data_IF_870200855656
#
_entry.id   IF_870200855656
#
_cell.length_a   1.000
_cell.length_b   1.000
_cell.length_c   1.000
_cell.angle_alpha   90.00
_cell.angle_beta   90.00
_cell.angle_gamma   90.00
#
_symmetry.space_group_name_H-M   'P 1'
#
loop_
_entity.id
_entity.type
_entity.pdbx_description
1 polymer ?
#
# COMPACT_ATOMS: atom_id res chain seq x y z
N UNK A 1 -28.71 35.78 -7.39
CA UNK A 1 -28.10 34.53 -6.58
C UNK A 1 -29.13 33.37 -5.81
N UNK A 2 -29.05 31.99 -6.33
CA UNK A 2 -29.60 31.19 -5.85
C UNK A 2 -29.54 30.69 -4.59
N UNK A 3 -30.69 29.75 -4.15
CA UNK A 3 -29.88 29.46 -2.59
C UNK A 3 -29.27 28.07 -2.70
N UNK A 4 -29.07 27.94 -3.87
CA UNK A 4 -27.76 26.70 -4.11
C UNK A 4 -26.62 27.03 -4.59
N UNK A 5 -26.06 27.89 -4.94
CA UNK A 5 -24.99 29.30 -4.70
C UNK A 5 -24.61 29.64 -3.24
N UNK A 6 -25.53 30.14 -2.41
CA UNK A 6 -24.84 30.46 -1.73
C UNK A 6 -24.84 29.18 -0.29
N UNK A 7 -25.44 28.15 -0.91
CA UNK A 7 -25.10 26.69 0.05
C UNK A 7 -23.54 26.47 -0.57
N UNK A 8 -23.18 26.24 -1.84
CA UNK A 8 -22.14 26.23 -1.88
C UNK A 8 -20.88 26.94 -2.09
N UNK A 9 -21.04 28.01 -1.69
CA UNK A 9 -19.98 28.94 -1.71
C UNK A 9 -19.88 29.14 0.23
N UNK A 10 -20.88 28.30 1.03
CA UNK A 10 -20.73 28.69 2.81
C UNK A 10 -20.02 27.10 2.80
N UNK A 11 -20.48 26.17 2.30
CA UNK A 11 -18.95 24.74 2.10
C UNK A 11 -17.97 25.00 1.50
N UNK A 12 -17.65 25.73 0.54
CA UNK A 12 -16.45 26.39 -0.22
C UNK A 12 -15.84 27.07 0.98
N UNK A 13 -16.19 27.95 1.78
CA UNK A 13 -15.40 28.45 2.50
C UNK A 13 -15.45 27.69 4.01
N UNK A 14 -16.13 27.17 4.46
CA UNK A 14 -15.96 26.33 5.66
C UNK A 14 -14.57 25.54 5.27
N UNK A 15 -15.03 24.52 3.96
CA UNK A 15 -13.43 23.53 3.69
C UNK A 15 -12.34 25.17 3.63
N UNK A 16 -12.65 25.72 2.79
CA UNK A 16 -11.17 26.57 2.78
C UNK A 16 -10.68 26.28 4.60
N UNK A 17 -11.77 27.66 5.29
CA UNK A 17 -11.27 27.22 6.98
C UNK A 17 -10.89 26.40 7.23
N UNK A 18 -11.46 25.06 7.23
CA UNK A 18 -11.05 23.72 7.54
C UNK A 18 -9.62 23.38 7.56
N UNK A 19 -8.82 23.71 5.93
CA UNK A 19 -7.81 23.48 5.35
C UNK A 19 -7.08 24.29 6.14
N UNK A 20 -7.17 25.61 6.66
CA UNK A 20 -6.35 26.53 7.19
C UNK A 20 -5.82 26.23 8.29
N UNK A 21 -7.16 25.31 9.46
CA UNK A 21 -6.86 24.70 10.60
C UNK A 21 -6.14 23.09 10.37
N UNK A 22 -6.17 22.78 9.58
CA UNK A 22 -5.16 21.76 9.14
C UNK A 22 -3.98 21.15 9.80
N UNK A 23 -3.15 22.25 10.02
CA UNK A 23 -2.14 21.77 10.78
C UNK A 23 -2.49 21.34 12.14
N UNK A 24 -3.41 21.89 12.61
CA UNK A 24 -3.59 22.41 14.27
C UNK A 24 -4.55 20.61 14.34
N UNK A 25 -5.38 20.46 13.82
CA UNK A 25 -6.08 19.54 13.94
C UNK A 25 -6.00 18.10 13.89
N UNK A 26 -4.81 18.12 12.97
CA UNK A 26 -4.34 16.76 12.28
C UNK A 26 -3.14 16.49 13.55
N UNK A 27 -2.35 17.54 14.17
CA UNK A 27 -1.52 17.04 15.82
C UNK A 27 -2.32 16.38 16.31
N UNK A 28 -3.72 17.15 16.67
CA UNK A 28 -4.67 16.07 17.54
C UNK A 28 -4.97 15.52 17.50
N UNK A 29 -5.45 14.64 16.35
CA UNK A 29 -6.34 13.75 15.78
C UNK A 29 -4.74 12.44 16.13
N UNK A 30 -3.45 12.89 15.53
CA UNK A 30 -2.64 11.88 15.54
C UNK A 30 -2.43 11.83 17.10
N UNK A 31 -2.11 12.60 18.07
CA UNK A 31 -1.87 11.97 19.53
C UNK A 31 -3.38 11.54 20.09
N UNK A 32 -4.63 11.44 20.23
CA UNK A 32 -5.83 10.93 20.22
C UNK A 32 -5.25 9.17 19.23
N UNK A 33 -5.16 9.03 18.82
CA UNK A 33 -5.00 7.98 17.61
C UNK A 33 -3.53 6.86 18.59
N UNK A 34 -2.59 7.97 18.90
CA UNK A 34 -1.37 7.62 19.60
C UNK A 34 -1.88 6.70 20.67
N UNK A 35 -2.37 7.60 21.70
CA UNK A 35 -3.09 7.57 23.15
C UNK A 35 -3.94 6.27 23.17
N UNK A 36 -4.98 6.12 21.96
CA UNK A 36 -5.60 4.76 21.33
C UNK A 36 -5.15 3.60 20.87
N UNK A 37 -3.94 3.61 20.10
CA UNK A 37 -3.30 2.75 20.17
C UNK A 37 -2.31 1.92 20.81
N UNK A 38 -2.05 3.02 21.82
CA UNK A 38 -0.90 2.43 22.96
C UNK A 38 -1.96 2.09 24.22
N UNK A 39 -2.75 2.58 24.35
CA UNK A 39 -4.28 1.51 25.15
C UNK A 39 -4.77 0.43 24.94
N UNK A 40 -4.91 0.08 23.38
CA UNK A 40 -4.97 -0.95 22.50
C UNK A 40 -4.14 -2.20 22.86
N UNK A 41 -2.90 -1.99 22.31
CA UNK A 41 -1.46 -2.59 22.50
C UNK A 41 -1.26 -3.43 23.81
N UNK A 42 -1.78 -2.27 25.32
CA UNK A 42 -1.33 -2.58 27.15
C UNK A 42 -2.70 -3.33 27.32
N UNK A 43 -3.67 -3.15 26.36
CA UNK A 43 -5.04 -4.26 26.80
C UNK A 43 -4.64 -5.46 26.16
N UNK A 44 -3.96 -5.47 24.70
CA UNK A 44 -3.66 -7.16 24.57
C UNK A 44 -2.28 -7.52 24.68
N UNK A 45 -1.20 -6.46 25.34
CA UNK A 45 -0.36 -7.26 26.17
C UNK A 45 -1.31 -7.83 27.47
N UNK A 46 -1.73 -7.61 28.17
CA UNK A 46 -2.06 -7.73 29.74
C UNK A 46 -2.98 -8.55 29.97
N UNK A 47 -4.07 -8.81 28.36
CA UNK A 47 -4.85 -10.16 28.24
C UNK A 47 -4.07 -11.02 27.28
N UNK A 48 -2.83 -11.23 27.53
CA UNK A 48 -2.39 -12.19 26.86
C UNK A 48 -2.62 -12.27 25.37
N UNK A 49 -3.68 -11.21 24.27
CA UNK A 49 -3.62 -11.46 23.33
C UNK A 49 -2.79 -11.15 22.71
N UNK A 50 -2.20 -12.45 21.30
CA UNK A 50 -0.98 -12.05 20.89
C UNK A 50 -1.18 -11.10 19.06
N UNK A 51 -0.81 -10.13 19.03
CA UNK A 51 -1.08 -9.00 18.25
C UNK A 51 -0.27 -9.51 16.63
N UNK A 52 0.18 -10.50 16.52
CA UNK A 52 1.04 -11.18 15.36
C UNK A 52 0.80 -12.99 15.28
N UNK A 53 0.45 -13.65 14.40
CA UNK A 53 0.04 -14.45 14.31
C UNK A 53 1.35 -14.91 12.87
N UNK A 54 2.06 -15.67 12.61
CA UNK A 54 3.06 -16.09 12.02
C UNK A 54 2.72 -17.77 11.82
N UNK A 55 1.80 -18.13 10.66
CA UNK A 55 1.86 -19.47 10.60
C UNK A 55 1.63 -20.46 11.39
N UNK A 56 0.38 -20.17 12.36
CA UNK A 56 -0.26 -20.75 13.27
C UNK A 56 0.32 -20.70 14.82
N UNK A 57 1.51 -20.30 14.93
CA UNK A 57 2.27 -19.94 15.94
C UNK A 57 2.30 -18.40 16.39
N UNK A 58 1.42 -18.49 17.64
CA UNK A 58 1.04 -17.10 18.27
C UNK A 58 2.92 -16.24 18.47
N UNK A 59 2.72 -15.10 18.15
CA UNK A 59 3.98 -14.44 18.26
C UNK A 59 4.24 -14.30 20.00
N UNK A 60 5.32 -14.22 20.16
CA UNK A 60 5.91 -13.95 21.30
C UNK A 60 4.93 -12.67 22.37
N UNK A 61 5.03 -12.96 23.40
CA UNK A 61 4.00 -11.60 24.13
C UNK A 61 4.37 -10.32 24.50
N UNK A 62 5.52 -10.61 24.18
CA UNK A 62 6.45 -9.14 24.07
C UNK A 62 6.21 -8.10 22.96
N UNK A 63 5.76 -8.41 21.83
CA UNK A 63 5.11 -7.63 20.95
C UNK A 63 3.98 -6.70 21.28
N UNK A 64 2.90 -7.14 22.01
CA UNK A 64 2.26 -6.27 22.74
C UNK A 64 2.85 -4.93 23.27
N UNK A 65 3.89 -4.98 24.22
CA UNK A 65 4.77 -3.93 24.50
C UNK A 65 5.50 -2.56 23.54
N UNK A 66 6.05 -3.62 22.11
CA UNK A 66 6.18 -2.85 20.88
C UNK A 66 5.54 -2.01 20.64
N UNK A 67 4.30 -2.19 20.47
CA UNK A 67 3.48 -1.67 20.22
C UNK A 67 2.72 -0.44 21.14
N UNK A 68 2.54 -0.54 22.39
CA UNK A 68 2.56 0.33 23.30
C UNK A 68 3.33 1.16 23.08
N UNK A 69 4.97 0.68 23.19
CA UNK A 69 6.22 2.01 23.07
C UNK A 69 6.37 2.57 22.01
N UNK A 70 5.47 2.48 21.04
CA UNK A 70 5.52 3.35 19.50
C UNK A 70 4.59 3.99 19.83
N UNK A 71 3.55 3.78 20.40
CA UNK A 71 2.23 4.62 20.35
C UNK A 71 2.37 5.84 22.06
N UNK A 72 3.28 5.39 22.95
CA UNK A 72 3.37 6.03 23.58
C UNK A 72 4.85 7.34 22.91
N UNK A 73 5.98 7.04 21.91
CA UNK A 73 6.77 7.90 21.49
C UNK A 73 5.77 8.93 20.52
N UNK A 74 4.67 8.27 19.82
CA UNK A 74 4.31 8.98 18.62
C UNK A 74 3.07 9.93 19.71
N UNK A 75 2.79 9.76 20.83
CA UNK A 75 1.68 10.59 21.58
C UNK A 75 2.69 11.84 22.20
N UNK A 76 4.03 11.16 22.63
CA UNK A 76 4.43 12.16 23.02
C UNK A 76 5.23 13.24 21.85
N UNK A 77 5.63 12.79 20.57
CA UNK A 77 5.90 13.45 19.43
C UNK A 77 4.54 14.44 19.36
N UNK A 78 3.92 13.69 19.25
CA UNK A 78 2.26 14.79 19.20
C UNK A 78 2.06 15.50 19.59
N UNK A 79 1.60 15.53 20.99
CA UNK A 79 1.73 16.46 22.10
C UNK A 79 2.98 17.47 22.08
N UNK A 80 4.20 17.70 21.93
CA UNK A 80 5.19 18.20 21.53
C UNK A 80 5.29 19.22 20.45
N UNK A 81 4.27 18.45 19.43
CA UNK A 81 4.10 19.09 18.11
C UNK A 81 2.51 20.19 17.99
N UNK A 82 1.88 19.99 19.00
CA UNK A 82 0.79 20.63 19.25
C UNK A 82 1.32 21.35 20.43
N UNK A 83 1.68 21.14 21.16
CA UNK A 83 2.45 22.30 22.49
C UNK A 83 3.57 23.52 21.66
N UNK A 84 4.44 23.26 21.00
CA UNK A 84 5.71 24.04 20.58
C UNK A 84 5.90 23.88 19.37
N UNK A 85 4.76 23.32 18.41
CA UNK A 85 5.15 23.43 16.60
C UNK A 85 5.81 22.03 16.35
N UNK A 86 5.72 22.22 15.03
CA UNK A 86 6.64 21.16 14.17
C UNK A 86 8.18 21.03 14.11
N UNK A 87 9.28 21.12 15.04
CA UNK A 87 10.58 21.37 15.32
C UNK A 87 11.15 20.19 13.73
N UNK A 88 12.50 20.57 13.81
CA UNK A 88 13.12 19.28 13.07
C UNK A 88 13.43 17.98 13.92
N UNK A 89 13.59 17.96 14.67
CA UNK A 89 14.03 16.77 15.82
C UNK A 89 12.69 15.66 15.81
N UNK A 90 11.56 16.90 16.23
CA UNK A 90 10.44 16.26 16.63
C UNK A 90 9.95 15.23 15.02
N UNK A 91 9.99 15.83 13.96
CA UNK A 91 9.33 15.58 12.44
C UNK A 91 10.40 14.43 12.72
N UNK A 92 11.69 14.08 12.51
CA UNK A 92 12.42 12.98 12.41
C UNK A 92 12.13 11.95 13.41
N UNK A 93 11.35 12.48 14.51
CA UNK A 93 10.93 11.22 15.46
C UNK A 93 9.45 10.50 14.91
N UNK A 94 8.52 11.47 14.53
CA UNK A 94 6.99 11.07 13.55
C UNK A 94 8.00 10.83 12.57
N UNK A 95 8.80 10.75 11.61
CA UNK A 95 8.98 9.74 10.67
C UNK A 95 9.81 8.17 10.97
N UNK A 96 10.03 8.66 11.75
CA UNK A 96 10.86 6.86 12.65
C UNK A 96 9.40 5.75 12.98
N UNK A 97 8.54 7.21 13.70
CA UNK A 97 7.05 6.56 14.01
C UNK A 97 6.44 5.62 13.26
N UNK A 98 6.15 6.80 12.09
CA UNK A 98 5.49 6.41 10.74
C UNK A 98 6.08 5.17 10.43
N UNK A 99 7.56 5.03 10.00
CA UNK A 99 8.07 4.10 9.44
C UNK A 99 7.63 2.18 10.48
N UNK A 100 7.99 2.55 11.70
CA UNK A 100 7.80 1.48 12.65
C UNK A 100 5.86 1.12 12.32
N UNK A 101 5.12 2.25 12.44
CA UNK A 101 3.29 1.74 12.22
C UNK A 101 3.16 1.39 10.64
N UNK A 102 4.09 1.41 9.46
CA UNK A 102 3.88 1.17 8.35
C UNK A 102 4.78 -0.14 7.94
N UNK A 103 5.67 -1.04 8.77
CA UNK A 103 5.77 -2.23 9.05
C UNK A 103 5.05 -2.85 9.67
N UNK A 104 4.25 -1.97 10.82
CA UNK A 104 3.17 -3.06 11.02
C UNK A 104 1.51 -3.16 11.01
N UNK A 105 1.45 -2.26 9.76
CA UNK A 105 0.33 -1.95 9.00
C UNK A 105 0.60 -2.97 7.63
N UNK A 106 1.99 -3.34 7.05
CA UNK A 106 2.39 -3.97 5.78
C UNK A 106 1.26 -5.21 5.69
N UNK A 107 1.16 -6.07 6.31
CA UNK A 107 0.35 -7.07 5.97
C UNK A 107 -1.17 -6.89 6.13
N UNK A 108 -1.21 -5.54 5.77
CA UNK A 108 -2.98 -5.19 5.98
C UNK A 108 -3.54 -5.35 4.80
N UNK A 109 -2.68 -5.02 3.32
CA UNK A 109 -3.07 -5.58 2.04
C UNK A 109 -3.81 -6.67 1.66
N UNK A 110 -2.95 -8.03 2.71
CA UNK A 110 -3.32 -9.20 2.74
C UNK A 110 -4.32 -9.65 3.11
N UNK A 111 -5.23 -8.82 4.72
CA UNK A 111 -5.70 -9.14 5.40
C UNK A 111 -6.98 -8.40 4.42
N UNK A 112 -7.41 -7.60 3.64
CA UNK A 112 -8.38 -6.77 3.13
C UNK A 112 -8.40 -7.82 2.01
N UNK A 113 -7.36 -8.23 1.25
CA UNK A 113 -7.71 -8.87 -0.18
C UNK A 113 -8.72 -10.07 0.21
N UNK A 114 -7.73 -10.84 1.31
CA UNK A 114 -8.43 -12.22 2.15
C UNK A 114 -9.90 -11.55 2.29
N UNK A 115 -10.36 -10.86 3.14
CA UNK A 115 -12.07 -10.40 2.90
C UNK A 115 -12.41 -9.68 1.94
N UNK A 116 -11.86 -8.73 1.01
CA UNK A 116 -12.30 -8.80 -0.16
C UNK A 116 -12.87 -10.33 -0.55
N UNK A 117 -12.03 -11.43 -0.61
CA UNK A 117 -12.16 -12.81 -1.54
C UNK A 117 -13.19 -13.37 -0.10
N UNK A 118 -13.92 -13.26 0.28
CA UNK A 118 -14.80 -13.34 1.23
C UNK A 118 -14.17 -14.36 2.40
N UNK A 119 -12.99 -14.38 2.43
CA UNK A 119 -11.57 -15.27 3.70
C UNK A 119 -12.05 -14.48 4.73
N UNK A 120 -12.66 -15.48 6.17
CA UNK A 120 -12.03 -14.48 7.36
C UNK A 120 -10.19 -14.09 7.65
N UNK A 121 -10.21 -13.02 8.46
CA UNK A 121 -8.53 -12.87 8.91
C UNK A 121 -8.23 -13.69 9.83
N UNK A 122 -7.20 -14.33 10.20
CA UNK A 122 -6.41 -15.31 11.29
C UNK A 122 -6.93 -14.92 12.75
N UNK A 123 -6.91 -13.88 13.02
CA UNK A 123 -7.64 -12.86 13.88
C UNK A 123 -8.24 -11.46 13.84
N UNK A 124 -8.95 -11.09 14.75
CA UNK A 124 -9.51 -9.56 14.62
C UNK A 124 -8.76 -8.60 15.15
N UNK A 125 -7.83 -9.16 16.15
CA UNK A 125 -6.87 -8.47 17.19
C UNK A 125 -5.93 -7.94 16.10
N UNK A 126 -5.10 -8.83 15.36
CA UNK A 126 -4.21 -8.28 14.33
C UNK A 126 -4.26 -7.79 13.43
N UNK A 127 -5.45 -8.13 12.85
CA UNK A 127 -6.32 -6.86 11.66
C UNK A 127 -6.92 -5.71 12.25
N UNK A 128 -6.96 -5.85 13.27
CA UNK A 128 -7.39 -4.26 14.34
C UNK A 128 -6.27 -3.66 14.24
N UNK A 129 -5.06 -4.29 14.82
CA UNK A 129 -3.36 -3.59 15.23
C UNK A 129 -2.99 -3.04 13.89
N UNK A 130 -3.15 -3.86 12.55
CA UNK A 130 -2.42 -3.16 11.98
C UNK A 130 -3.12 -2.25 11.09
N UNK A 131 -4.72 -2.43 11.18
CA UNK A 131 -5.49 -1.08 10.76
C UNK A 131 -5.24 -0.09 11.34
N UNK A 132 -5.55 0.22 13.00
CA UNK A 132 -5.12 0.83 13.94
C UNK A 132 -3.25 1.80 13.35
N UNK A 133 -2.56 0.46 12.76
CA UNK A 133 -1.34 1.41 12.28
C UNK A 133 -0.90 1.91 10.73
N UNK A 134 -1.82 1.40 10.12
CA UNK A 134 -2.04 1.70 8.95
C UNK A 134 -2.66 3.59 8.93
N UNK A 135 -3.49 3.80 9.84
CA UNK A 135 -3.93 4.84 10.25
C UNK A 135 -3.13 5.47 11.01
N UNK A 136 -2.78 5.53 11.72
CA UNK A 136 -1.23 6.28 12.58
C UNK A 136 0.08 6.45 11.52
N UNK A 137 0.60 5.49 10.43
CA UNK A 137 1.65 5.81 9.44
C UNK A 137 0.69 7.22 9.12
N UNK A 138 -0.72 7.41 8.40
CA UNK A 138 -0.91 8.88 7.71
C UNK A 138 -1.03 9.63 8.39
N UNK A 139 -1.36 9.43 9.95
CA UNK A 139 -1.30 10.61 10.76
C UNK A 139 -0.32 11.20 10.99
N UNK A 140 0.83 10.29 11.34
CA UNK A 140 2.10 10.81 11.42
C UNK A 140 2.93 11.66 10.49
N UNK A 141 2.89 10.99 9.41
CA UNK A 141 3.19 11.36 8.25
C UNK A 141 2.50 13.11 8.19
N UNK A 142 1.22 13.28 8.07
CA UNK A 142 0.38 14.23 7.95
C UNK A 142 1.09 15.10 8.99
N UNK A 143 1.22 15.25 10.15
CA UNK A 143 1.70 15.68 11.22
C UNK A 143 3.10 16.32 10.59
N UNK A 144 3.56 15.35 10.26
CA UNK A 144 5.42 15.56 10.34
C UNK A 144 5.26 16.72 8.81
N UNK A 145 4.35 16.52 8.07
CA UNK A 145 4.34 17.45 7.29
C UNK A 145 3.53 18.95 7.13
N UNK A 146 2.76 19.21 8.24
CA UNK A 146 1.34 20.10 8.30
C UNK A 146 2.55 21.52 8.35
N UNK A 147 3.56 21.48 8.56
CA UNK A 147 4.51 23.16 8.90
C UNK A 147 5.33 23.55 7.40
N UNK A 148 4.63 22.66 6.21
CA UNK A 148 5.07 23.01 4.76
C UNK A 148 4.19 23.55 4.09
N UNK A 149 3.91 25.12 3.88
CA UNK A 149 3.52 25.87 3.22
C UNK A 149 3.41 25.45 1.41
N UNK A 150 1.85 25.14 1.04
CA UNK A 150 2.06 24.83 -0.49
C UNK A 150 2.63 25.81 -1.03
N UNK A 151 3.19 25.15 -2.43
CA UNK A 151 4.07 26.05 -3.61
C UNK A 151 3.35 26.24 -4.28
N UNK A 152 3.26 27.34 -4.62
CA UNK A 152 2.52 27.78 -6.05
C UNK A 152 1.00 27.05 -6.57
N UNK A 153 0.98 27.72 -7.86
CA UNK A 153 -0.67 27.13 -8.26
C UNK A 153 -0.47 26.98 -9.84
N UNK A 154 1.04 27.00 -10.23
CA UNK A 154 1.23 26.65 -11.77
C UNK A 154 1.12 24.99 -12.22
N UNK A 155 0.12 25.33 -13.27
CA UNK A 155 -0.17 24.04 -13.66
C UNK A 155 0.63 23.54 -14.75
N UNK A 156 1.70 22.32 -14.30
CA UNK A 156 2.70 21.80 -15.56
C UNK A 156 1.49 21.11 -16.62
N UNK A 157 2.58 21.30 -17.89
CA UNK A 157 1.67 20.24 -19.06
C UNK A 157 2.05 18.81 -18.69
N UNK A 158 0.55 18.21 -19.07
CA UNK A 158 1.53 16.62 -19.10
C UNK A 158 1.96 16.08 -19.86
N UNK A 159 3.01 15.01 -19.34
CA UNK A 159 4.37 14.89 -19.84
C UNK A 159 4.62 13.33 -19.50
N UNK A 160 4.86 12.56 -20.77
CA UNK A 160 5.43 11.15 -20.16
C UNK A 160 6.65 11.33 -19.50
N UNK A 161 6.69 9.85 -18.76
CA UNK A 161 8.26 9.93 -17.96
C UNK A 161 9.67 9.41 -18.48
N UNK A 162 10.52 10.40 -18.03
CA UNK A 162 11.51 9.97 -18.50
C UNK A 162 12.11 8.44 -18.91
N UNK A 163 13.08 8.09 -20.03
CA UNK A 163 13.45 6.63 -20.68
C UNK A 163 13.42 5.76 -19.63
N UNK A 164 14.34 6.34 -18.31
CA UNK A 164 14.65 5.60 -17.28
C UNK A 164 13.59 4.90 -16.35
N UNK A 165 12.47 5.40 -16.31
CA UNK A 165 11.06 5.33 -15.68
C UNK A 165 10.18 4.32 -16.45
N UNK A 166 10.58 4.94 -17.90
CA UNK A 166 9.86 3.96 -18.50
C UNK A 166 10.37 2.36 -18.77
N UNK A 167 11.45 2.29 -18.60
CA UNK A 167 12.48 1.13 -18.48
C UNK A 167 12.01 0.39 -17.13
N UNK A 168 12.06 0.74 -16.09
CA UNK A 168 11.33 0.14 -14.66
C UNK A 168 10.21 0.12 -15.21
N UNK A 169 9.24 0.47 -15.61
CA UNK A 169 7.98 0.15 -15.67
C UNK A 169 7.59 -1.28 -17.25
N UNK A 170 8.58 -0.99 -18.04
CA UNK A 170 8.76 -2.44 -18.73
C UNK A 170 9.14 -3.37 -17.76
N UNK A 171 10.45 -3.57 -17.06
CA UNK A 171 10.58 -4.61 -16.22
C UNK A 171 9.39 -5.19 -15.25
N UNK A 172 8.73 -3.74 -14.23
CA UNK A 172 7.71 -4.09 -13.45
C UNK A 172 6.69 -4.97 -14.26
N UNK A 173 6.35 -4.81 -15.50
CA UNK A 173 5.64 -5.52 -16.22
C UNK A 173 5.96 -6.79 -16.85
N UNK A 174 7.10 -7.11 -17.31
CA UNK A 174 7.73 -8.06 -17.85
C UNK A 174 8.48 -9.16 -16.50
N UNK A 175 7.94 -8.51 -15.25
CA UNK A 175 8.07 -9.53 -14.17
C UNK A 175 6.88 -10.18 -13.79
N UNK A 176 5.81 -10.11 -14.18
CA UNK A 176 4.27 -10.55 -14.43
C UNK A 176 4.34 -11.73 -15.28
N UNK A 177 4.65 -11.71 -16.42
CA UNK A 177 4.92 -12.61 -17.46
C UNK A 177 4.96 -14.15 -16.86
N UNK A 178 5.88 -14.55 -16.27
CA UNK A 178 6.32 -15.80 -15.63
C UNK A 178 5.10 -15.89 -14.45
N UNK A 179 4.72 -15.29 -14.15
CA UNK A 179 3.83 -15.44 -12.53
C UNK A 179 2.31 -15.60 -13.80
N UNK A 180 1.77 -14.70 -14.57
CA UNK A 180 0.79 -14.74 -15.75
C UNK A 180 0.90 -16.27 -16.20
N UNK A 181 1.91 -16.62 -16.77
CA UNK A 181 2.09 -18.08 -17.47
C UNK A 181 1.53 -19.35 -16.50
N UNK A 182 1.88 -19.21 -15.03
CA UNK A 182 1.66 -19.83 -14.50
C UNK A 182 0.62 -20.34 -13.95
N UNK A 183 -0.19 -19.06 -13.69
CA UNK A 183 -1.29 -19.12 -13.22
C UNK A 183 -2.37 -19.16 -14.57
N UNK A 184 -1.89 -19.09 -15.87
CA UNK A 184 -3.03 -19.45 -16.68
C UNK A 184 -2.83 -20.76 -17.33
N UNK A 185 -1.46 -21.64 -16.93
CA UNK A 185 -1.39 -22.92 -16.90
C UNK A 185 -2.14 -23.76 -16.16
N UNK A 186 -2.87 -23.23 -14.77
CA UNK A 186 -3.57 -23.53 -13.84
C UNK A 186 -4.92 -23.22 -14.26
N UNK A 187 -5.55 -22.54 -14.93
CA UNK A 187 -6.89 -22.06 -15.23
C UNK A 187 -7.37 -22.96 -15.98
N UNK A 188 -6.20 -23.36 -16.81
CA UNK A 188 -6.59 -24.25 -17.77
C UNK A 188 -6.29 -25.80 -17.71
N UNK A 189 -6.30 -26.13 -16.53
CA UNK A 189 -6.63 -27.16 -15.89
C UNK A 189 -4.91 -27.92 -15.76
N UNK A 190 -4.00 -27.51 -16.34
CA UNK A 190 -2.60 -28.16 -16.37
C UNK A 190 -2.10 -28.20 -15.33
N UNK A 191 -0.78 -28.65 -15.36
CA UNK A 191 0.49 -28.85 -14.42
C UNK A 191 1.28 -28.23 -14.35
N UNK A 192 1.33 -27.60 -12.72
CA UNK A 192 2.62 -26.84 -12.69
C UNK A 192 3.37 -26.93 -11.11
N UNK A 193 4.46 -26.62 -11.26
CA UNK A 193 4.88 -27.01 -9.83
C UNK A 193 4.40 -28.04 -9.15
N UNK A 194 4.06 -29.31 -9.94
CA UNK A 194 3.34 -30.71 -9.30
C UNK A 194 1.76 -30.31 -8.34
N UNK A 195 1.17 -29.50 -9.02
CA UNK A 195 -0.16 -29.20 -8.89
C UNK A 195 -0.96 -29.04 -10.35
N UNK A 196 -1.56 -29.38 -10.11
CA UNK A 196 -3.18 -29.47 -11.34
C UNK A 196 -3.79 -28.18 -10.82
N UNK A 197 -4.36 -27.53 -12.25
CA UNK A 197 -5.34 -26.77 -11.55
C UNK A 197 -6.72 -27.04 -11.11
N UNK A 198 -7.26 -27.97 -10.78
CA UNK A 198 -7.98 -28.98 -10.30
C UNK A 198 -8.16 -29.02 -8.45
N UNK A 199 -6.46 -29.43 -8.76
CA UNK A 199 -6.25 -29.49 -7.20
C UNK A 199 -5.74 -28.01 -6.42
N UNK A 200 -5.48 -27.18 -7.04
CA UNK A 200 -5.36 -25.57 -7.14
C UNK A 200 -6.57 -24.84 -6.33
N UNK A 201 -7.97 -25.25 -7.38
CA UNK A 201 -8.98 -25.01 -7.34
C UNK A 201 -9.34 -25.41 -6.21
N UNK A 202 -9.42 -26.55 -5.44
CA UNK A 202 -9.63 -27.52 -4.33
C UNK A 202 -9.06 -27.13 -2.96
N UNK A 203 -7.84 -26.82 -3.25
CA UNK A 203 -7.13 -25.83 -2.41
C UNK A 203 -7.57 -24.42 -2.23
N UNK A 204 -8.29 -23.39 -3.09
CA UNK A 204 -8.83 -22.31 -3.02
C UNK A 204 -9.80 -22.27 -1.76
N UNK A 205 -10.58 -23.41 -2.15
CA UNK A 205 -11.88 -23.44 -1.92
C UNK A 205 -12.22 -23.87 -0.27
N UNK A 206 -10.78 -24.81 -0.02
CA UNK A 206 -10.60 -25.37 1.60
C UNK A 206 -10.22 -24.04 2.24
N UNK A 207 -9.38 -23.13 1.34
CA UNK A 207 -9.41 -22.10 2.31
C UNK A 207 -10.21 -21.34 2.20
N UNK A 208 -11.28 -21.51 1.75
CA UNK A 208 -12.19 -20.82 1.93
C UNK A 208 -12.58 -19.18 0.78
N UNK A 209 -12.40 -19.53 -0.43
CA UNK A 209 -12.63 -18.65 -1.06
C UNK A 209 -13.63 -18.17 -1.36
N UNK A 210 -14.44 -17.32 -1.91
CA UNK A 210 -15.88 -16.81 -2.06
C UNK A 210 -16.12 -17.40 -3.36
N UNK A 211 -17.97 -17.43 -3.58
CA UNK A 211 -18.39 -18.16 -4.59
C UNK A 211 -18.31 -16.97 -6.07
N UNK A 212 -17.15 -15.81 -5.78
CA UNK A 212 -17.38 -15.12 -7.10
C UNK A 212 -15.79 -15.43 -7.53
N UNK A 213 -14.58 -15.78 -6.73
CA UNK A 213 -13.40 -16.24 -6.74
C UNK A 213 -13.48 -17.48 -7.50
N UNK A 214 -14.30 -18.56 -6.74
CA UNK A 214 -14.25 -20.06 -7.13
C UNK A 214 -14.84 -19.96 -8.67
N UNK A 215 -16.09 -18.78 -8.73
CA UNK A 215 -16.55 -18.74 -10.29
C UNK A 215 -15.53 -18.33 -11.90
N UNK A 216 -14.80 -17.48 -10.99
CA UNK A 216 -13.70 -16.33 -11.95
C UNK A 216 -12.63 -17.80 -12.17
N UNK A 217 -12.18 -18.54 -11.57
CA UNK A 217 -11.20 -19.27 -11.40
C UNK A 217 -11.77 -20.51 -11.91
N UNK A 218 -13.28 -21.08 -11.78
CA UNK A 218 -13.82 -22.34 -13.21
C UNK A 218 -13.59 -21.65 -14.96
N UNK A 219 -13.62 -20.20 -14.52
CA UNK A 219 -13.89 -19.90 -15.62
C UNK A 219 -12.17 -19.82 -16.34
N UNK A 220 -11.19 -20.53 -16.00
CA UNK A 220 -9.99 -19.82 -16.15
C UNK A 220 -9.26 -18.37 -16.02
N UNK A 221 -9.91 -17.12 -15.18
CA UNK A 221 -9.80 -16.51 -14.93
C UNK A 221 -9.13 -16.18 -13.70
N UNK A 222 -7.55 -15.96 -13.57
CA UNK A 222 -7.27 -16.54 -11.60
C UNK A 222 -7.09 -15.15 -11.39
N UNK A 223 -8.52 -14.62 -10.28
CA UNK A 223 -7.95 -12.85 -9.78
C UNK A 223 -7.25 -12.43 -9.31
N UNK A 224 -6.13 -13.24 -9.01
CA UNK A 224 -4.49 -12.65 -8.91
C UNK A 224 -3.64 -12.02 -9.94
N UNK A 225 -4.25 -12.68 -11.30
CA UNK A 225 -3.56 -12.33 -12.52
C UNK A 225 -4.45 -11.02 -13.08
N UNK A 226 -5.44 -10.84 -12.86
CA UNK A 226 -6.31 -9.52 -13.17
C UNK A 226 -6.11 -8.45 -12.04
N UNK A 227 -5.48 -9.07 -10.90
CA UNK A 227 -5.07 -7.68 -10.07
C UNK A 227 -3.63 -7.33 -10.84
N UNK A 228 -3.21 -8.49 -11.37
CA UNK A 228 -2.03 -7.88 -11.63
C UNK A 228 -1.62 -7.00 -12.56
N UNK A 229 -2.97 -7.44 -13.57
CA UNK A 229 -3.33 -6.48 -14.91
C UNK A 229 -3.64 -5.17 -14.64
N UNK A 230 -4.40 -5.28 -13.74
CA UNK A 230 -4.64 -3.51 -12.72
C UNK A 230 -4.10 -2.99 -12.89
N UNK A 231 -2.95 -3.56 -11.91
CA UNK A 231 -1.81 -3.14 -11.39
C UNK A 231 -0.57 -2.36 -12.62
N UNK A 232 -0.29 -3.60 -13.84
CA UNK A 232 0.66 -3.49 -14.83
C UNK A 232 -0.33 -1.47 -15.19
N UNK A 233 -1.89 -1.87 -15.59
CA UNK A 233 -2.65 -0.67 -16.38
C UNK A 233 -2.11 0.86 -14.81
N UNK A 234 -2.31 0.60 -13.80
CA UNK A 234 -2.01 1.70 -13.23
C UNK A 234 -0.47 2.21 -12.96
N UNK A 235 0.57 0.96 -13.60
CA UNK A 235 1.93 1.37 -13.68
C UNK A 235 1.96 2.00 -14.43
N UNK A 236 1.35 2.00 -15.71
CA UNK A 236 1.51 2.21 -17.50
C UNK A 236 0.86 3.66 -17.08
N UNK A 237 -0.45 4.07 -16.44
CA UNK A 237 -1.05 5.16 -16.01
C UNK A 237 0.01 6.51 -15.42
N UNK A 238 1.25 5.75 -14.82
CA UNK A 238 2.30 6.90 -13.80
C UNK A 238 3.00 7.40 -15.10
N UNK A 239 3.13 6.55 -15.70
CA UNK A 239 3.81 6.67 -16.97
C UNK A 239 4.10 7.35 -17.81
N UNK A 240 3.07 7.54 -18.95
CA UNK A 240 1.99 8.16 -19.11
C UNK A 240 1.37 9.13 -19.74
N UNK A 241 1.19 10.12 -20.68
CA UNK A 241 -0.01 11.28 -19.86
C UNK A 241 -1.39 10.68 -19.93
N UNK A 242 -1.62 10.02 -20.12
CA UNK A 242 -2.86 9.73 -19.75
C UNK A 242 -3.12 9.30 -18.75
N UNK A 243 -2.24 8.62 -17.47
CA UNK A 243 -2.85 9.05 -16.01
C UNK A 243 -2.41 10.55 -15.65
N UNK A 244 -2.52 11.66 -16.76
CA UNK A 244 -2.52 13.11 -15.92
C UNK A 244 -3.66 13.59 -16.61
N UNK A 245 -4.10 13.00 -17.72
CA UNK A 245 -5.77 13.88 -18.81
C UNK A 245 -6.04 12.84 -18.98
N UNK A 246 -6.75 12.57 -18.75
CA UNK A 246 -8.51 10.91 -19.04
C UNK A 246 -8.35 10.90 -20.78
N UNK A 247 -8.15 10.03 -21.20
CA UNK A 247 -7.88 9.62 -22.40
C UNK A 247 -9.53 9.26 -23.70
N UNK A 248 -9.29 9.95 -24.45
CA UNK A 248 -10.36 10.39 -25.58
C UNK A 248 -11.80 9.09 -25.53
N UNK A 249 -11.32 7.96 -24.80
CA UNK A 249 -12.25 6.61 -25.08
C UNK A 249 -12.82 6.54 -23.78
N UNK A 250 -12.40 7.52 -22.51
CA UNK A 250 -13.28 7.79 -21.48
C UNK A 250 -14.35 9.36 -21.87
N UNK A 251 -15.27 8.32 -22.40
CA UNK A 251 -16.36 9.35 -23.34
C UNK A 251 -17.16 10.62 -22.47
N UNK A 252 -17.08 10.20 -20.88
CA UNK A 252 -17.84 11.51 -20.30
C UNK A 252 -16.87 12.67 -19.39
N UNK A 253 -15.45 11.87 -19.47
CA UNK A 253 -14.08 12.97 -18.91
C UNK A 253 -12.92 13.06 -19.48
N UNK A 254 -13.24 12.72 -21.09
CA UNK A 254 -12.20 12.99 -21.91
C UNK A 254 -11.45 14.17 -21.60
N UNK A 255 -10.35 14.29 -21.73
CA UNK A 255 -9.36 16.06 -21.85
C UNK A 255 -9.46 16.54 -20.56
N UNK A 256 -10.31 16.36 -19.31
CA UNK A 256 -10.63 16.46 -18.05
C UNK A 256 -9.10 16.03 -17.50
N UNK A 257 -8.21 16.97 -16.25
CA UNK A 257 -7.30 16.06 -15.55
C UNK A 257 -7.39 15.23 -14.58
N UNK A 258 -6.89 14.07 -14.49
CA UNK A 258 -6.98 13.28 -13.85
C UNK A 258 -6.44 13.95 -12.32
N UNK A 259 -7.48 14.13 -11.30
CA UNK A 259 -7.03 14.17 -9.82
C UNK A 259 -5.84 13.47 -9.90
N UNK A 260 -4.08 14.09 -9.04
CA UNK A 260 -3.18 13.22 -8.77
C UNK A 260 -2.94 12.20 -7.68
N UNK A 261 -3.86 12.25 -6.77
CA UNK A 261 -4.27 11.33 -5.42
C UNK A 261 -5.10 10.11 -6.65
N UNK A 262 -5.44 9.68 -7.58
CA UNK A 262 -6.42 8.72 -8.03
C UNK A 262 -5.55 7.92 -8.39
N UNK A 263 -4.38 7.86 -9.43
CA UNK A 263 -3.25 7.26 -9.53
C UNK A 263 -2.37 7.44 -8.52
N UNK A 264 -2.21 7.84 -7.93
CA UNK A 264 -0.94 7.99 -6.51
C UNK A 264 -1.27 7.38 -5.67
N UNK A 265 -2.77 7.32 -5.01
CA UNK A 265 -2.76 6.60 -3.42
C UNK A 265 -2.51 4.84 -3.91
N UNK A 266 -3.51 4.54 -5.27
CA UNK A 266 -3.13 3.31 -4.98
C UNK A 266 -1.52 3.01 -5.72
N UNK A 267 -0.59 3.38 -5.80
CA UNK A 267 0.69 3.43 -6.65
C UNK A 267 1.50 3.36 -5.18
N UNK A 268 1.46 3.93 -4.14
CA UNK A 268 1.94 4.21 -3.09
C UNK A 268 2.04 3.68 -2.31
N UNK A 269 0.37 2.88 -2.48
CA UNK A 269 0.17 1.67 -0.90
C UNK A 269 0.56 0.44 -2.15
N UNK A 270 0.55 0.08 -2.85
CA UNK A 270 1.31 -0.95 -3.46
C UNK A 270 2.94 -0.79 -3.42
N UNK A 271 3.18 0.07 -3.79
CA UNK A 271 4.47 0.40 -3.75
C UNK A 271 5.62 0.06 -1.81
N UNK A 272 4.44 0.47 -1.21
CA UNK A 272 4.50 0.47 0.43
C UNK A 272 4.37 -1.17 0.75
N UNK A 273 3.66 -2.22 -0.11
CA UNK A 273 3.66 -3.14 0.57
C UNK A 273 3.93 -4.14 -0.79
N UNK A 274 4.16 -4.23 -1.72
CA UNK A 274 4.80 -4.85 -2.88
C UNK A 274 6.41 -4.97 -2.49
N UNK A 275 6.98 -3.94 -2.58
CA UNK A 275 8.52 -3.76 -2.61
C UNK A 275 9.18 -4.32 -1.35
N UNK A 276 8.54 -4.00 -0.01
CA UNK A 276 9.27 -4.99 1.04
C UNK A 276 8.69 -6.33 0.91
N UNK A 277 7.61 -6.65 0.26
CA UNK A 277 7.01 -8.01 0.28
C UNK A 277 8.33 -8.78 -0.47
N UNK A 278 7.95 -8.63 -1.79
CA UNK A 278 9.13 -9.32 -2.95
C UNK A 278 10.28 -9.16 -2.25
N UNK A 279 11.24 -8.15 -1.74
CA UNK A 279 12.41 -8.05 -1.78
C UNK A 279 12.72 -8.88 -0.50
N UNK A 280 12.16 -8.48 0.51
CA UNK A 280 12.28 -9.66 2.13
C UNK A 280 11.94 -11.31 1.61
N UNK A 281 10.94 -11.81 0.81
CA UNK A 281 10.42 -12.79 -0.01
C UNK A 281 12.19 -13.42 -0.89
N UNK A 282 12.67 -12.29 -1.48
CA UNK A 282 13.65 -13.02 -2.49
C UNK A 282 14.56 -12.87 -1.69
N UNK A 283 15.04 -12.58 -0.45
CA UNK A 283 15.77 -12.50 0.32
C UNK A 283 15.98 -13.90 1.18
N UNK A 284 14.57 -14.19 1.61
CA UNK A 284 14.39 -15.18 2.15
C UNK A 284 14.41 -16.65 1.46
N UNK A 285 13.90 -16.90 -0.21
CA UNK A 285 13.96 -17.66 -1.19
C UNK A 285 15.70 -17.82 -1.44
N UNK A 286 16.41 -16.68 -1.55
CA UNK A 286 17.65 -16.79 -1.62
C UNK A 286 18.74 -17.88 -0.83
N UNK A 287 18.07 -17.55 0.46
CA UNK A 287 18.62 -18.14 1.84
C UNK A 287 17.78 -20.03 1.51
N UNK A 288 16.87 -19.78 1.72
CA UNK A 288 16.49 -21.09 1.15
C UNK A 288 17.12 -22.12 0.21
N UNK A 289 17.27 -21.72 -0.82
CA UNK A 289 17.93 -21.68 -2.05
C UNK A 289 19.58 -22.23 -2.09
N UNK A 290 20.24 -21.67 -0.72
CA UNK A 290 21.23 -21.70 -0.61
C UNK A 290 21.78 -22.98 0.46
N UNK A 291 20.40 -23.46 0.98
CA UNK A 291 19.77 -24.69 2.13
C UNK A 291 20.11 -23.69 3.72
N UNK A 292 20.42 -22.29 4.01
CA UNK A 292 20.63 -21.36 4.88
C UNK A 292 19.04 -21.67 5.77
N UNK A 293 18.32 -21.64 5.45
CA UNK A 293 16.42 -21.25 5.57
C UNK A 293 15.73 -22.91 5.17
N UNK A 294 14.57 -23.03 5.97
CA UNK A 294 14.00 -24.05 5.72
C UNK A 294 12.93 -23.82 4.87
N UNK A 295 12.51 -24.02 3.31
CA UNK A 295 11.16 -23.85 2.54
C UNK A 295 10.23 -24.96 3.12
N UNK A 296 9.10 -24.41 4.05
CA UNK A 296 7.57 -25.17 4.12
C UNK A 296 7.07 -25.36 2.51
N UNK A 297 7.00 -26.47 2.65
CA UNK A 297 5.97 -27.23 1.43
C UNK A 297 4.36 -26.56 1.39
N UNK A 298 4.43 -26.69 2.57
CA UNK A 298 2.83 -25.90 2.29
C UNK A 298 1.83 -26.86 1.59
N UNK A 299 0.69 -26.50 0.61
CA UNK A 299 0.22 -27.13 0.20
C UNK A 299 0.63 -28.07 -1.14
N UNK A 300 1.72 -27.58 -1.28
CA UNK A 300 2.47 -28.28 -3.15
C UNK A 300 3.03 -29.63 -2.37
N UNK A 301 3.51 -30.14 -3.57
CA UNK A 301 3.52 -31.12 -3.41
C UNK A 301 5.13 -31.78 -2.87
N UNK A 302 5.88 -31.09 -2.78
CA UNK A 302 7.31 -30.80 -2.52
C UNK A 302 7.74 -29.04 -1.97
N UNK A 303 8.17 -29.43 -1.21
CA UNK A 303 9.78 -27.79 -0.87
C UNK A 303 9.74 -27.06 -2.19
N UNK A 304 10.64 -28.30 -3.03
CA UNK A 304 11.10 -27.14 -4.78
C UNK A 304 9.89 -26.79 -5.42
N UNK A 305 8.91 -27.58 -5.31
CA UNK A 305 7.69 -27.08 -6.05
C UNK A 305 7.17 -25.26 -4.99
N UNK A 306 7.18 -25.45 -3.74
CA UNK A 306 6.41 -24.33 -3.60
C UNK A 306 7.95 -23.20 -3.78
N UNK A 307 9.24 -23.60 -4.13
CA UNK A 307 10.63 -22.74 -3.53
C UNK A 307 10.16 -22.21 -5.34
N UNK A 308 10.25 -22.58 -6.41
CA UNK A 308 9.48 -22.57 -7.78
C UNK A 308 8.63 -21.44 -7.42
N UNK A 309 7.35 -21.54 -6.94
CA UNK A 309 6.16 -20.84 -6.91
C UNK A 309 6.24 -19.71 -6.41
N UNK A 310 6.90 -19.56 -5.61
CA UNK A 310 7.91 -18.50 -4.50
C UNK A 310 8.67 -17.50 -5.06
N UNK A 311 9.57 -18.05 -6.02
CA UNK A 311 10.26 -17.08 -7.01
C UNK A 311 9.84 -16.38 -7.76
N UNK A 312 8.85 -17.29 -8.57
CA UNK A 312 8.22 -16.78 -9.57
C UNK A 312 7.52 -15.12 -8.70
N UNK A 313 6.76 -15.79 -7.43
CA UNK A 313 5.76 -14.62 -7.13
C UNK A 313 6.77 -13.67 -6.71
N UNK A 314 7.57 -14.03 -6.00
CA UNK A 314 8.61 -12.89 -5.03
C UNK A 314 9.29 -11.90 -5.58
N UNK A 315 9.71 -12.40 -6.94
CA UNK A 315 10.50 -11.73 -7.98
C UNK A 315 9.26 -10.72 -8.66
N UNK A 316 8.18 -11.47 -8.80
CA UNK A 316 7.35 -10.43 -9.71
C UNK A 316 7.19 -9.22 -8.63
N UNK A 317 6.60 -9.72 -7.61
CA UNK A 317 6.22 -8.58 -6.82
C UNK A 317 7.33 -7.12 -6.34
N UNK A 318 9.07 -7.84 -6.35
CA UNK A 318 10.21 -6.77 -6.02
C UNK A 318 10.25 -6.31 -6.92
N UNK A 319 9.94 -6.70 -8.31
CA UNK A 319 10.36 -5.69 -9.56
C UNK A 319 9.40 -4.74 -9.79
N UNK A 320 8.00 -5.71 -9.64
CA UNK A 320 6.79 -4.37 -9.72
C UNK A 320 6.65 -3.39 -8.98
N UNK A 321 7.07 -3.52 -7.20
CA UNK A 321 6.98 -2.64 -6.40
C UNK A 321 7.94 -2.21 -6.29
N UNK A 322 9.38 -2.30 -6.84
CA UNK A 322 10.58 -1.22 -7.20
C UNK A 322 9.66 0.02 -8.42
N UNK A 323 9.26 -0.87 -9.56
CA UNK A 323 8.59 -0.25 -10.70
C UNK A 323 8.03 0.97 -9.99
N UNK A 324 7.10 0.59 -9.06
CA UNK A 324 6.05 1.56 -8.45
C UNK A 324 6.60 2.63 -7.77
N UNK A 325 7.36 2.24 -6.85
CA UNK A 325 8.39 3.16 -6.14
C UNK A 325 8.70 4.53 -7.18
N UNK A 326 9.25 3.99 -8.23
CA UNK A 326 10.40 4.74 -9.17
C UNK A 326 8.62 5.50 -9.84
N UNK A 327 8.08 5.12 -10.74
CA UNK A 327 6.78 5.52 -11.03
C UNK A 327 6.25 6.65 -10.25
N UNK A 328 5.80 6.09 -8.90
CA UNK A 328 5.17 7.00 -8.45
C UNK A 328 5.77 8.04 -7.81
N UNK A 329 7.40 7.94 -7.56
CA UNK A 329 8.52 9.30 -7.54
C UNK A 329 8.25 10.27 -8.78
N UNK A 330 8.23 9.52 -9.84
CA UNK A 330 8.19 10.68 -11.17
C UNK A 330 6.96 11.09 -11.36
N UNK A 331 6.00 10.20 -11.43
CA UNK A 331 4.75 10.63 -11.39
C UNK A 331 4.53 12.40 -10.34
N UNK A 332 4.67 12.08 -9.27
CA UNK A 332 4.75 12.83 -8.13
C UNK A 332 5.65 14.52 -8.65
N UNK A 333 6.42 14.16 -9.04
CA UNK A 333 7.29 15.42 -9.33
C UNK A 333 7.09 15.98 -10.73
N UNK A 334 6.33 15.29 -11.87
CA UNK A 334 5.56 15.60 -12.68
C UNK A 334 4.68 16.80 -12.50
N UNK A 335 3.48 16.25 -11.71
CA UNK A 335 2.64 16.78 -11.37
C UNK A 335 2.17 17.38 -9.84
N UNK A 336 3.31 17.73 -9.35
CA UNK A 336 3.99 19.12 -8.03
C UNK A 336 3.62 20.42 -8.73
N UNK A 337 2.78 21.02 -8.49
CA UNK A 337 2.69 22.29 -8.70
C UNK A 337 3.58 23.04 -8.56
N UNK A 338 3.83 23.84 -10.18
CA UNK A 338 5.47 24.74 -10.34
C UNK A 338 5.36 25.51 -9.03
N UNK A 339 6.69 26.13 -8.53
CA UNK A 339 7.13 26.97 -7.39
C UNK A 339 7.05 28.56 -8.67
N UNK A 340 6.30 29.63 -8.12
CA UNK A 340 6.74 31.16 -8.79
C UNK A 340 8.51 31.04 -9.00
N UNK A 341 8.63 30.86 -9.80
CA UNK A 341 9.77 31.22 -10.96
C UNK A 341 9.73 33.14 -10.45
N UNK A 342 10.42 33.51 -9.85
CA UNK A 342 10.70 34.69 -9.47
C UNK A 342 11.19 35.28 -11.07
N UNK A 343 11.01 35.46 -12.17
CA UNK A 343 11.69 36.27 -13.17
C UNK A 343 11.81 37.35 -12.76
N UNK A 344 12.70 37.47 -12.06
CA UNK A 344 13.63 39.10 -11.62
C UNK A 344 13.85 39.42 -13.04
N UNK A 345 12.88 40.12 -13.62
CA UNK A 345 13.34 41.21 -15.22
C UNK A 345 14.33 42.24 -14.67
N UNK A 346 15.29 41.53 -15.17
CA UNK A 346 15.79 43.02 -15.41
C UNK A 346 16.06 44.12 -16.67
#
# INVERSE_FOLDING_TARGET
MTNAERTMKALWSAWRQGWQRWPRWVARATLLWAVLYAGFGLACALSGTPLRYHGGDSGAPGLGWAVVAVGALAALAGGAVVLYGPRPALRVLLWAACALAGITAFSLLMDVITLMLGQGVDSRASAANKALAAVGAVLLAATARSGRTPAGTAVRVPSAAPRLVQLAAWAGTLAFVPYAAMKLVWASGGTFAGITGEEMLAVSERNGASGIFLTLESWGLDPTALLAALGVFLLWGLVRPWGQVFPRWTLFLRGRRVPRWLPLAPALLGAATLAPYGVVGVGYLALATAGVATMRRGDFHSSGDALLVGWIGMVAFAVYGMALVIAARSYWLRTRPAGRMTVDAG
#
